data_IF_422817908343
#
_entry.id   IF_422817908343
#
_cell.length_a   1.000
_cell.length_b   1.000
_cell.length_c   1.000
_cell.angle_alpha   90.00
_cell.angle_beta   90.00
_cell.angle_gamma   90.00
#
_symmetry.space_group_name_H-M   'P 1'
#
loop_
_entity.id
_entity.type
_entity.pdbx_description
1 polymer ?
#
# COMPACT_ATOMS: atom_id res chain seq x y z
N UNK A 1 1.63 -0.34 -13.60
CA UNK A 1 1.76 0.54 -12.35
C UNK A 1 3.50 0.07 -12.00
N UNK A 2 4.50 1.14 -11.74
CA UNK A 2 5.74 0.95 -11.28
C UNK A 2 5.73 0.74 -9.28
N UNK A 3 7.00 -0.23 -8.68
CA UNK A 3 6.60 -0.38 -7.33
C UNK A 3 6.75 0.99 -6.43
N UNK A 4 7.28 2.07 -7.09
CA UNK A 4 7.63 3.33 -6.37
C UNK A 4 5.81 3.74 -6.78
N UNK A 5 5.05 3.66 -8.07
CA UNK A 5 3.93 4.03 -7.84
C UNK A 5 2.68 3.70 -6.93
N UNK A 6 2.97 2.18 -6.77
CA UNK A 6 2.20 1.25 -6.55
C UNK A 6 2.64 1.96 -4.18
N UNK A 7 3.88 1.62 -4.23
CA UNK A 7 4.15 1.92 -2.48
C UNK A 7 3.76 3.58 -2.50
N UNK A 8 3.87 4.75 -3.47
CA UNK A 8 2.79 6.03 -3.04
C UNK A 8 1.39 5.87 -3.20
N UNK A 9 0.71 4.72 -4.01
CA UNK A 9 -0.67 4.78 -3.78
C UNK A 9 -0.92 4.28 -2.31
N UNK A 10 -0.42 3.00 -1.88
CA UNK A 10 -0.54 1.97 -0.72
C UNK A 10 -0.17 2.85 0.52
N UNK A 11 0.22 3.92 0.43
CA UNK A 11 1.17 5.27 1.32
C UNK A 11 -0.11 6.42 1.59
N UNK A 12 -0.82 6.80 0.10
CA UNK A 12 -2.09 7.42 0.39
C UNK A 12 -3.19 6.86 1.09
N UNK A 13 -3.54 5.49 0.58
CA UNK A 13 -4.58 4.67 1.05
C UNK A 13 -4.14 4.82 2.47
N UNK A 14 -3.06 4.95 2.96
CA UNK A 14 -2.61 4.76 4.74
C UNK A 14 -2.89 6.14 5.50
N UNK A 15 -2.50 6.87 4.81
CA UNK A 15 -2.08 8.31 5.27
C UNK A 15 -2.79 9.26 5.01
N UNK A 16 -3.24 9.73 4.22
CA UNK A 16 -4.08 10.97 3.26
C UNK A 16 -5.06 11.50 4.14
N UNK A 17 -4.91 11.08 5.05
CA UNK A 17 -6.59 11.93 6.18
C UNK A 17 -5.50 12.47 7.08
N UNK A 18 -6.33 13.52 7.11
CA UNK A 18 -5.93 15.22 7.25
C UNK A 18 -5.42 15.20 8.94
N UNK A 19 -6.30 14.59 9.97
CA UNK A 19 -6.18 14.70 10.97
C UNK A 19 -5.51 13.56 11.78
N UNK A 20 -4.11 12.98 10.94
CA UNK A 20 -3.70 11.37 11.68
C UNK A 20 -2.23 12.65 12.13
N UNK A 21 -1.85 11.91 13.36
CA UNK A 21 -0.64 12.34 14.16
C UNK A 21 0.69 12.21 13.61
N UNK A 22 0.62 11.17 12.81
CA UNK A 22 1.80 10.84 11.96
C UNK A 22 2.37 11.10 10.62
N UNK A 23 3.04 12.03 10.86
CA UNK A 23 3.80 12.39 9.28
C UNK A 23 4.92 11.57 8.89
N UNK A 24 4.13 10.59 8.14
CA UNK A 24 4.70 9.80 7.36
C UNK A 24 5.52 10.09 5.97
N UNK A 25 6.56 10.35 5.80
CA UNK A 25 7.28 10.75 4.30
C UNK A 25 6.96 9.92 3.39
N UNK A 26 5.79 9.84 2.27
CA UNK A 26 5.58 9.19 1.86
C UNK A 26 6.54 8.80 0.51
N UNK A 27 7.93 9.31 0.40
CA UNK A 27 8.14 9.14 -0.72
C UNK A 27 9.64 8.59 -0.46
N UNK A 28 9.33 8.00 1.07
CA UNK A 28 10.60 7.06 1.72
C UNK A 28 9.92 5.76 1.82
N UNK A 29 8.36 6.27 2.29
CA UNK A 29 7.31 4.94 2.56
C UNK A 29 7.99 3.76 1.43
N UNK A 30 8.85 2.47 2.15
CA UNK A 30 8.12 1.33 0.85
C UNK A 30 7.59 -0.24 1.30
N UNK A 31 6.66 0.07 1.80
CA UNK A 31 6.03 -1.44 1.99
C UNK A 31 6.31 -2.68 1.25
N UNK A 32 6.61 -2.34 0.02
CA UNK A 32 7.20 -3.99 -0.61
C UNK A 32 8.39 -4.67 -0.09
N UNK A 33 9.57 -3.22 0.60
CA UNK A 33 10.57 -3.73 0.59
C UNK A 33 11.26 -3.71 2.04
N UNK A 34 10.47 -2.76 3.30
CA UNK A 34 10.50 -2.40 4.65
C UNK A 34 9.31 -3.20 5.22
N UNK A 35 9.82 -3.83 6.73
CA UNK A 35 9.01 -4.72 7.35
C UNK A 35 7.98 -3.78 7.97
N UNK A 36 8.68 -2.53 8.29
CA UNK A 36 8.71 -1.74 9.28
C UNK A 36 7.44 -0.39 8.73
N UNK A 37 7.61 -0.30 7.10
CA UNK A 37 6.75 0.45 6.70
C UNK A 37 5.39 -0.75 6.16
N UNK A 38 5.69 -1.85 5.86
CA UNK A 38 4.40 -3.18 5.77
C UNK A 38 3.71 -2.90 7.35
N UNK A 39 4.33 -2.84 8.48
CA UNK A 39 3.36 -3.11 9.00
C UNK A 39 2.97 -1.86 9.42
N UNK A 40 3.25 -0.36 9.37
CA UNK A 40 2.70 0.83 9.18
C UNK A 40 1.23 0.61 8.86
N UNK A 41 1.71 -0.19 6.88
CA UNK A 41 0.43 0.33 6.06
C UNK A 41 -0.81 -0.88 6.51
N UNK A 42 -0.68 -2.14 7.53
CA UNK A 42 -1.60 -2.85 7.99
C UNK A 42 -1.75 -2.83 9.05
N UNK A 43 -1.35 -1.58 10.29
CA UNK A 43 -2.11 -1.09 11.17
C UNK A 43 -2.90 0.42 10.66
N UNK A 44 -2.79 1.17 9.72
CA UNK A 44 -3.26 2.11 9.54
C UNK A 44 -4.73 1.82 8.85
N UNK A 45 -4.55 0.52 7.46
CA UNK A 45 -5.54 -0.09 6.91
C UNK A 45 -6.53 -1.12 7.15
N UNK A 46 -5.79 -1.57 8.23
CA UNK A 46 -6.65 -2.64 8.92
C UNK A 46 -6.78 -4.06 7.76
N UNK A 47 -5.72 -4.05 6.84
CA UNK A 47 -5.38 -5.27 5.97
C UNK A 47 -5.09 -6.59 6.74
N UNK A 48 -5.23 -8.05 6.25
CA UNK A 48 -5.27 -9.09 6.96
C UNK A 48 -5.06 -9.66 6.09
N UNK A 49 -3.87 -10.97 6.67
CA UNK A 49 -3.81 -11.98 5.06
C UNK A 49 -4.65 -13.35 5.83
N UNK A 50 -5.04 -13.42 4.37
CA UNK A 50 -5.63 -14.91 4.43
C UNK A 50 -5.09 -15.94 3.61
N UNK A 51 -4.90 -17.39 3.32
CA UNK A 51 -4.09 -18.41 2.30
C UNK A 51 -5.59 -18.99 1.75
N UNK A 52 -6.15 -18.74 1.04
CA UNK A 52 -7.16 -19.54 0.55
C UNK A 52 -7.07 -20.36 -0.36
N UNK A 53 -5.81 -20.63 -0.96
CA UNK A 53 -5.35 -22.07 -1.56
C UNK A 53 -3.60 -21.92 -1.42
N UNK A 54 -3.46 -22.80 -1.33
CA UNK A 54 -1.71 -23.05 -1.84
C UNK A 54 -0.89 -22.87 -2.87
N UNK A 55 -0.05 -21.83 -2.45
CA UNK A 55 0.58 -21.41 -3.32
C UNK A 55 0.37 -19.57 -3.88
N UNK A 56 -0.75 -19.19 -2.33
CA UNK A 56 -1.46 -18.23 -3.09
C UNK A 56 -1.48 -17.36 -2.04
N UNK A 57 -1.33 -15.85 -1.45
CA UNK A 57 -1.50 -14.83 -0.30
C UNK A 57 -2.56 -14.09 -0.58
N UNK A 58 -3.95 -13.95 0.08
CA UNK A 58 -4.67 -12.46 -0.30
C UNK A 58 -4.58 -11.87 0.97
N UNK A 59 -4.32 -10.66 0.67
CA UNK A 59 -4.68 -9.80 1.26
C UNK A 59 -5.98 -9.04 1.43
N UNK A 60 -6.93 -8.63 2.58
CA UNK A 60 -8.36 -8.59 2.77
C UNK A 60 -8.29 -7.59 3.95
N UNK A 61 -9.81 -6.93 3.54
CA UNK A 61 -10.27 -5.98 3.81
C UNK A 61 -11.93 -6.52 4.37
N UNK A 62 -13.39 -6.75 4.86
CA UNK A 62 -14.12 -7.11 4.64
C UNK A 62 -15.07 -7.26 4.04
N UNK A 63 -14.93 -6.11 3.01
CA UNK A 63 -15.42 -5.96 1.67
C UNK A 63 -14.58 -6.15 0.16
N UNK A 64 -13.42 -6.40 0.63
CA UNK A 64 -12.42 -6.39 -0.77
C UNK A 64 -11.22 -7.61 -0.07
N UNK A 65 -10.54 -8.01 -1.33
CA UNK A 65 -8.81 -8.87 -1.41
C UNK A 65 -8.41 -8.62 -2.93
N UNK A 66 -7.14 -8.84 -2.54
CA UNK A 66 -6.36 -9.18 -3.41
C UNK A 66 -5.66 -10.37 -3.46
N UNK A 67 -5.68 -11.15 -4.47
CA UNK A 67 -4.85 -12.31 -4.57
C UNK A 67 -3.50 -12.01 -5.53
N UNK A 68 -2.10 -12.78 -4.64
CA UNK A 68 -1.17 -13.06 -4.79
C UNK A 68 -0.66 -14.41 -5.16
N UNK A 69 0.71 -14.67 -6.41
CA UNK A 69 0.94 -16.07 -6.35
C UNK A 69 2.52 -15.66 -5.52
N UNK A 70 2.45 -16.89 -4.80
CA UNK A 70 3.46 -17.12 -4.24
C UNK A 70 4.64 -17.79 -5.29
N UNK A 71 5.80 -16.95 -5.32
CA UNK A 71 6.78 -16.99 -5.90
C UNK A 71 8.30 -17.32 -5.64
N UNK A 72 8.50 -18.28 -4.15
CA UNK A 72 9.35 -18.62 -3.60
C UNK A 72 9.63 -17.60 -2.03
N UNK A 73 9.04 -16.39 -2.17
CA UNK A 73 8.92 -16.02 -1.06
C UNK A 73 7.48 -15.33 -0.66
N UNK A 74 7.04 -15.79 0.50
CA UNK A 74 5.29 -15.73 0.87
C UNK A 74 5.15 -14.33 1.68
N UNK A 75 6.57 -13.72 1.89
CA UNK A 75 6.46 -12.72 2.95
C UNK A 75 6.34 -11.36 1.69
N UNK A 76 7.15 -11.22 0.54
CA UNK A 76 6.83 -10.29 -0.32
C UNK A 76 5.33 -10.49 -1.25
N UNK A 77 5.41 -11.49 -1.48
CA UNK A 77 3.71 -11.84 -1.70
C UNK A 77 2.62 -11.62 -1.13
N UNK A 78 2.67 -11.46 0.19
CA UNK A 78 1.97 -10.59 0.91
C UNK A 78 2.03 -9.04 1.18
N UNK A 79 3.14 -8.46 1.14
CA UNK A 79 3.45 -7.46 1.02
C UNK A 79 3.06 -6.65 0.11
N UNK A 80 2.72 -7.22 -1.43
CA UNK A 80 2.86 -7.30 -2.74
C UNK A 80 1.09 -7.47 -2.28
N UNK A 81 0.40 -7.96 -2.43
CA UNK A 81 -0.87 -8.55 -2.08
C UNK A 81 -1.77 -7.22 -1.03
N UNK A 82 -1.13 -6.83 -0.16
CA UNK A 82 -1.13 -5.46 0.92
C UNK A 82 -1.65 -4.32 0.14
N UNK A 83 -0.22 -4.44 -1.07
CA UNK A 83 0.06 -2.84 -1.37
C UNK A 83 -0.99 -2.97 -2.41
N UNK A 84 -1.18 -3.74 -3.22
CA UNK A 84 -2.30 -3.59 -4.78
C UNK A 84 -3.43 -3.62 -4.03
N UNK A 85 -3.85 -4.14 -2.55
CA UNK A 85 -5.32 -4.01 -2.60
C UNK A 85 -5.69 -2.26 -1.58
N UNK A 86 -4.73 -1.89 -0.79
CA UNK A 86 -4.59 -0.54 -0.62
C UNK A 86 -4.24 0.59 -1.76
N UNK A 87 -3.37 0.03 -3.15
CA UNK A 87 -3.77 1.32 -4.16
C UNK A 87 -4.89 1.01 -4.97
N UNK A 88 -5.93 0.13 -4.62
CA UNK A 88 -6.82 0.30 -5.51
C UNK A 88 -7.82 1.09 -4.61
N UNK A 89 -7.74 1.98 -3.77
CA UNK A 89 -8.68 3.10 -2.77
C UNK A 89 -8.41 4.07 -3.49
N UNK A 90 -7.31 4.10 -4.26
CA UNK A 90 -6.49 5.38 -4.58
C UNK A 90 -6.44 5.60 -6.26
N UNK A 91 -7.30 6.83 -6.37
CA UNK A 91 -7.11 6.94 -7.80
C UNK A 91 -6.26 7.88 -8.63
N UNK A 92 -6.07 8.37 -10.16
CA UNK A 92 -5.50 9.23 -10.40
C UNK A 92 -5.23 11.13 -9.77
N UNK A 93 -6.74 11.19 -9.67
CA UNK A 93 -6.89 12.55 -9.06
C UNK A 93 -6.35 11.95 -7.85
N UNK A 94 -6.65 11.35 -6.64
CA UNK A 94 -5.47 11.56 -5.48
C UNK A 94 -3.84 11.39 -5.63
N UNK A 95 -3.65 11.07 -6.78
CA UNK A 95 -2.28 11.20 -6.73
C UNK A 95 -1.61 12.20 -7.50
N UNK A 96 -2.47 13.27 -8.24
CA UNK A 96 -2.21 14.42 -8.85
C UNK A 96 -2.06 15.79 -7.47
N UNK A 97 -3.28 15.31 -6.69
CA UNK A 97 -3.42 16.22 -5.87
C UNK A 97 -2.39 16.50 -4.65
N UNK A 98 -1.89 15.16 -4.23
CA UNK A 98 -0.45 14.92 -3.54
C UNK A 98 0.62 15.60 -4.42
N UNK A 99 1.00 15.42 -5.62
CA UNK A 99 2.06 15.83 -6.62
C UNK A 99 1.98 17.55 -6.12
N UNK A 100 0.43 18.04 -6.37
CA UNK A 100 0.53 19.27 -6.12
C UNK A 100 0.92 19.79 -5.12
N UNK A 101 0.12 19.40 -4.02
CA UNK A 101 0.22 19.70 -2.27
C UNK A 101 1.79 19.54 -2.13
N UNK A 102 2.76 18.75 -2.67
CA UNK A 102 4.18 18.69 -2.42
C UNK A 102 5.14 19.89 -3.21
N UNK A 103 4.30 19.84 -4.17
CA UNK A 103 5.38 20.99 -5.30
C UNK A 103 5.78 19.55 -6.74
N UNK A 104 5.60 19.16 -6.45
CA UNK A 104 6.14 17.92 -7.57
C UNK A 104 5.95 17.93 -8.53
N UNK A 105 4.90 19.27 -9.01
CA UNK A 105 4.91 19.69 -10.13
C UNK A 105 4.87 21.07 -10.29
N UNK A 106 6.08 21.59 -9.96
CA UNK A 106 6.68 22.63 -9.85
C UNK A 106 8.08 22.78 -10.62
N UNK A 107 8.21 22.25 -11.58
CA UNK A 107 9.47 22.34 -11.92
C UNK A 107 9.35 22.02 -13.65
#
# INVERSE_FOLDING_TARGET
MTDKELNLRAGLAAFSDADRVVPVNLDEFDPLNSRDDLIKLLVETGISFSRPREGVIAAEISESSFEVAIQGDAVAAAARAACELAASWIDDDDVKAWNIATGRFAR
#
